data_IF_234524130547
#
_entry.id   IF_234524130547
#
_cell.length_a   1.000
_cell.length_b   1.000
_cell.length_c   1.000
_cell.angle_alpha   90.00
_cell.angle_beta   90.00
_cell.angle_gamma   90.00
#
_symmetry.space_group_name_H-M   'P 1'
#
loop_
_entity.id
_entity.type
_entity.pdbx_description
1 polymer ?
#
# COMPACT_ATOMS: atom_id res chain seq x y z
N UNK A 1 -11.41 -2.68 -10.08
CA UNK A 1 -10.38 -2.53 -9.19
C UNK A 1 -10.02 -3.71 -8.32
N UNK A 2 -8.62 -4.62 -8.30
CA UNK A 2 -8.15 -5.39 -7.45
C UNK A 2 -7.81 -5.18 -6.28
N UNK A 3 -7.62 -4.77 -5.17
CA UNK A 3 -7.67 -4.93 -4.17
C UNK A 3 -6.70 -5.58 -2.76
N UNK A 4 -6.72 -7.08 -3.55
CA UNK A 4 -6.55 -8.06 -2.33
C UNK A 4 -5.87 -9.42 -3.64
N UNK A 5 -5.04 -9.92 -3.38
CA UNK A 5 -3.72 -11.24 -4.05
C UNK A 5 -3.32 -11.78 -3.21
N UNK A 6 -3.65 -12.86 -3.50
CA UNK A 6 -2.70 -14.25 -3.13
C UNK A 6 -1.52 -14.27 -4.04
N UNK A 7 -0.18 -14.84 -4.19
CA UNK A 7 0.40 -14.90 -4.77
C UNK A 7 1.93 -15.98 -4.38
N UNK A 8 2.22 -16.61 -5.23
CA UNK A 8 3.69 -17.79 -4.60
C UNK A 8 4.62 -16.81 -5.30
N UNK A 9 5.83 -16.48 -4.26
CA UNK A 9 7.07 -16.45 -5.04
C UNK A 9 8.05 -17.01 -4.44
N UNK A 10 9.15 -17.75 -5.14
CA UNK A 10 9.90 -18.37 -4.99
C UNK A 10 11.25 -17.83 -5.17
N UNK A 11 12.49 -18.17 -4.54
CA UNK A 11 13.98 -17.64 -4.70
C UNK A 11 14.32 -18.44 -6.15
N UNK A 12 15.57 -18.15 -6.72
CA UNK A 12 16.21 -19.32 -7.67
C UNK A 12 16.80 -20.09 -6.70
N UNK A 13 16.64 -21.06 -7.36
CA UNK A 13 17.70 -22.26 -7.05
C UNK A 13 19.33 -21.46 -6.91
N UNK A 14 19.85 -22.19 -6.11
CA UNK A 14 21.46 -21.85 -6.62
C UNK A 14 21.82 -23.00 -7.44
N UNK A 15 23.22 -22.79 -7.98
CA UNK A 15 23.47 -23.46 -8.98
C UNK A 15 24.60 -24.86 -8.60
N UNK A 16 24.78 -26.05 -9.12
CA UNK A 16 25.50 -27.04 -8.44
C UNK A 16 26.73 -26.87 -8.52
N UNK A 17 27.73 -26.89 -7.65
CA UNK A 17 29.04 -27.07 -7.94
C UNK A 17 29.83 -28.40 -9.06
N UNK A 18 31.05 -27.90 -9.41
CA UNK A 18 31.55 -28.52 -10.39
C UNK A 18 32.45 -29.52 -10.27
N UNK A 19 32.86 -30.84 -10.61
CA UNK A 19 33.51 -31.61 -10.25
C UNK A 19 34.68 -31.07 -11.78
N UNK A 20 35.94 -30.80 -11.46
CA UNK A 20 36.30 -30.74 -12.78
C UNK A 20 38.01 -30.76 -12.50
N UNK A 21 39.33 -31.41 -12.94
CA UNK A 21 40.47 -31.35 -13.01
C UNK A 21 40.90 -30.58 -13.45
N UNK A 22 42.56 -29.93 -13.67
CA UNK A 22 43.16 -28.92 -14.36
C UNK A 22 43.93 -30.41 -15.82
N UNK A 23 43.59 -30.20 -16.21
CA UNK A 23 44.46 -30.81 -17.53
C UNK A 23 45.13 -29.77 -18.65
N UNK A 24 46.55 -30.01 -18.56
CA UNK A 24 46.94 -28.82 -19.63
C UNK A 24 48.17 -30.17 -20.21
N UNK A 25 48.86 -29.60 -21.57
CA UNK A 25 50.29 -30.17 -21.68
C UNK A 25 51.54 -30.24 -21.45
N UNK A 26 51.66 -31.86 -20.90
CA UNK A 26 52.71 -32.09 -19.95
C UNK A 26 52.29 -32.55 -18.12
N UNK A 27 51.13 -31.83 -18.18
CA UNK A 27 50.53 -32.17 -16.45
C UNK A 27 49.01 -33.08 -16.64
N UNK A 28 49.36 -34.59 -16.79
CA UNK A 28 48.08 -35.31 -17.47
C UNK A 28 47.32 -35.43 -15.85
N UNK A 29 47.84 -35.66 -14.61
CA UNK A 29 47.17 -35.41 -13.28
C UNK A 29 47.16 -33.95 -12.49
N UNK A 30 46.66 -33.01 -13.16
CA UNK A 30 46.46 -31.56 -12.32
C UNK A 30 45.38 -31.92 -11.33
N UNK A 31 45.94 -30.88 -10.35
CA UNK A 31 44.67 -30.77 -9.44
C UNK A 31 43.39 -30.48 -9.58
N UNK A 32 42.44 -30.30 -8.29
CA UNK A 32 40.80 -29.73 -8.72
C UNK A 32 40.82 -28.63 -9.21
N UNK A 33 39.78 -28.10 -10.15
CA UNK A 33 39.39 -27.06 -10.53
C UNK A 33 38.37 -26.60 -10.76
N UNK A 34 37.43 -27.04 -10.48
CA UNK A 34 35.36 -26.86 -10.13
C UNK A 34 35.31 -25.84 -9.17
N UNK A 35 34.74 -25.32 -10.37
CA UNK A 35 33.86 -24.14 -9.25
C UNK A 35 33.13 -24.11 -8.67
N UNK A 36 32.65 -23.00 -7.89
CA UNK A 36 31.48 -23.19 -7.22
C UNK A 36 29.99 -22.36 -8.27
N UNK A 37 28.82 -23.02 -7.77
CA UNK A 37 27.76 -22.88 -8.26
C UNK A 37 27.30 -20.99 -8.37
N UNK A 38 26.86 -20.43 -9.01
CA UNK A 38 26.55 -19.30 -8.47
C UNK A 38 24.96 -18.89 -7.78
N UNK A 39 24.87 -18.18 -7.08
CA UNK A 39 23.94 -17.88 -5.74
C UNK A 39 22.60 -17.85 -6.75
N UNK A 40 21.16 -18.23 -6.36
CA UNK A 40 19.83 -18.36 -7.17
C UNK A 40 19.03 -16.34 -7.00
N UNK A 41 18.76 -16.05 -7.89
CA UNK A 41 18.25 -14.72 -7.78
C UNK A 41 16.90 -14.49 -6.65
N UNK A 42 16.88 -13.74 -6.08
CA UNK A 42 15.85 -13.06 -4.98
C UNK A 42 14.85 -12.45 -5.49
N UNK A 43 13.18 -12.73 -4.76
CA UNK A 43 12.20 -12.02 -5.05
C UNK A 43 11.81 -10.75 -4.36
N UNK A 44 11.69 -9.34 -4.73
CA UNK A 44 11.74 -8.39 -4.63
C UNK A 44 10.62 -7.49 -4.70
N UNK A 45 9.78 -7.32 -3.88
CA UNK A 45 8.75 -6.63 -3.99
C UNK A 45 8.46 -5.04 -4.06
N UNK A 46 8.56 -4.02 -4.87
CA UNK A 46 8.72 -2.32 -5.17
C UNK A 46 7.47 -1.87 -5.09
N UNK A 47 7.26 -0.60 -4.67
CA UNK A 47 5.82 0.39 -4.87
C UNK A 47 6.53 1.13 -5.90
N UNK A 48 5.41 1.18 -6.91
CA UNK A 48 5.66 2.13 -8.00
C UNK A 48 4.13 2.92 -8.15
N UNK A 49 4.88 4.02 -8.85
CA UNK A 49 3.85 4.54 -9.36
C UNK A 49 3.15 4.54 -10.76
N UNK A 50 3.59 4.38 -11.39
CA UNK A 50 3.01 3.47 -12.78
C UNK A 50 2.12 2.40 -12.73
N UNK A 51 1.66 1.85 -11.56
CA UNK A 51 1.09 0.55 -11.27
C UNK A 51 -0.10 1.13 -10.73
N UNK A 52 -1.66 0.91 -10.92
CA UNK A 52 -2.37 1.54 -10.67
C UNK A 52 -3.55 0.10 -9.36
N UNK A 53 -3.31 -1.04 -9.73
CA UNK A 53 -3.75 -1.73 -9.32
C UNK A 53 -3.27 -2.98 -9.37
N UNK A 54 -3.51 -4.07 -8.46
CA UNK A 54 -3.25 -5.32 -8.73
C UNK A 54 -3.62 -6.57 -9.90
N UNK A 55 -4.72 -6.00 -10.51
CA UNK A 55 -5.23 -6.76 -11.71
C UNK A 55 -4.22 -7.83 -12.38
N UNK A 56 -3.03 -6.64 -13.01
CA UNK A 56 -2.26 -7.52 -13.51
C UNK A 56 -1.66 -9.25 -12.94
N UNK A 57 -1.38 -9.07 -11.90
CA UNK A 57 -0.98 -10.60 -11.73
C UNK A 57 -1.98 -11.74 -11.41
N UNK A 58 -3.30 -12.07 -12.04
CA UNK A 58 -4.17 -12.56 -12.14
C UNK A 58 -4.30 -13.55 -10.58
N UNK A 59 -4.77 -14.50 -10.99
CA UNK A 59 -5.23 -15.57 -9.32
C UNK A 59 -4.27 -16.66 -9.30
N UNK A 60 -3.81 -16.37 -8.29
CA UNK A 60 -2.66 -17.82 -7.41
C UNK A 60 -1.12 -17.61 -8.81
N UNK A 61 -0.53 -16.76 -9.21
CA UNK A 61 0.40 -16.87 -10.24
C UNK A 61 1.65 -16.74 -9.12
N UNK A 62 2.27 -17.78 -9.50
CA UNK A 62 3.84 -18.09 -8.97
C UNK A 62 5.10 -17.12 -9.71
N UNK A 63 5.75 -16.72 -9.14
CA UNK A 63 6.42 -15.31 -9.32
C UNK A 63 8.17 -16.39 -8.62
N UNK A 64 9.14 -16.93 -9.85
CA UNK A 64 10.36 -17.40 -9.34
C UNK A 64 11.32 -16.61 -10.12
N UNK A 65 12.00 -15.87 -9.50
CA UNK A 65 13.24 -15.67 -9.43
C UNK A 65 14.30 -16.46 -10.33
N UNK A 66 15.45 -16.07 -11.10
CA UNK A 66 16.18 -17.08 -11.89
C UNK A 66 17.16 -17.52 -11.02
N UNK A 67 17.27 -19.06 -11.61
CA UNK A 67 18.91 -20.22 -10.55
C UNK A 67 19.84 -19.41 -11.20
N UNK A 68 20.50 -19.42 -10.31
CA UNK A 68 22.02 -19.45 -10.41
C UNK A 68 22.80 -20.49 -11.30
N UNK A 69 23.91 -20.02 -12.13
CA UNK A 69 24.56 -20.65 -12.89
C UNK A 69 25.31 -21.51 -12.45
N UNK A 70 25.46 -23.15 -12.88
CA UNK A 70 26.58 -24.15 -12.54
C UNK A 70 27.81 -23.38 -12.52
N UNK A 71 28.59 -24.16 -11.49
CA UNK A 71 30.26 -23.77 -11.72
C UNK A 71 30.74 -24.65 -13.07
N UNK A 72 31.83 -24.36 -13.25
CA UNK A 72 32.52 -24.65 -14.64
C UNK A 72 34.04 -25.12 -14.37
N UNK A 73 34.96 -25.78 -15.35
CA UNK A 73 36.12 -25.89 -14.98
C UNK A 73 37.08 -24.67 -14.51
N UNK A 74 38.12 -24.48 -14.50
CA UNK A 74 39.07 -23.74 -14.20
C UNK A 74 39.09 -22.58 -13.09
N UNK A 75 38.37 -22.90 -12.27
CA UNK A 75 38.06 -22.42 -10.93
C UNK A 75 36.85 -21.36 -11.12
N UNK A 76 36.21 -21.21 -12.43
CA UNK A 76 35.11 -20.06 -12.66
C UNK A 76 34.00 -20.65 -11.92
N UNK A 77 33.31 -19.65 -10.98
CA UNK A 77 31.69 -19.84 -10.65
C UNK A 77 31.03 -19.16 -11.45
N UNK A 78 30.02 -19.81 -10.85
CA UNK A 78 28.51 -19.99 -12.37
C UNK A 78 28.15 -18.64 -11.44
N UNK A 79 27.44 -17.79 -12.65
CA UNK A 79 26.94 -16.45 -12.75
C UNK A 79 25.89 -16.72 -11.22
N UNK A 80 25.88 -15.41 -10.67
CA UNK A 80 24.45 -15.59 -9.87
C UNK A 80 23.02 -15.12 -11.14
N UNK A 81 22.15 -15.94 -10.41
CA UNK A 81 20.40 -15.47 -11.22
C UNK A 81 19.98 -14.27 -10.83
N UNK A 82 19.27 -13.22 -11.79
CA UNK A 82 18.68 -12.44 -11.80
C UNK A 82 17.77 -12.41 -10.90
N UNK A 83 18.02 -11.55 -9.87
CA UNK A 83 16.87 -11.18 -8.91
C UNK A 83 15.28 -10.60 -10.09
N UNK A 84 14.12 -10.98 -9.37
CA UNK A 84 12.72 -10.72 -9.52
C UNK A 84 12.15 -9.35 -8.76
N UNK A 85 11.86 -8.46 -9.96
CA UNK A 85 11.32 -6.99 -9.03
C UNK A 85 9.65 -7.45 -9.16
N UNK A 86 8.77 -7.38 -8.36
CA UNK A 86 7.60 -7.37 -9.09
C UNK A 86 7.25 -5.47 -8.25
N UNK A 87 6.54 -5.23 -9.57
CA UNK A 87 5.75 -3.90 -9.27
C UNK A 87 4.75 -3.98 -8.60
N UNK A 88 4.44 -2.98 -7.18
CA UNK A 88 2.93 -2.90 -7.01
C UNK A 88 2.34 -1.72 -6.60
N UNK A 89 1.47 -0.91 -6.24
CA UNK A 89 1.08 0.03 -6.33
C UNK A 89 1.41 0.64 -4.99
N UNK A 90 1.87 2.19 -4.95
CA UNK A 90 1.91 2.47 -3.54
C UNK A 90 0.51 2.41 -3.03
N UNK A 91 0.91 2.18 -1.56
CA UNK A 91 0.45 1.73 -0.66
C UNK A 91 -0.04 0.50 -0.14
N UNK A 92 0.69 -0.51 -1.08
CA UNK A 92 0.19 -1.89 -0.44
C UNK A 92 0.84 -2.21 0.43
N UNK A 93 -0.20 -3.38 1.01
CA UNK A 93 1.09 -3.90 2.19
C UNK A 93 1.27 -5.16 1.87
N UNK A 94 2.27 -5.81 2.20
CA UNK A 94 2.54 -6.96 2.01
C UNK A 94 2.52 -8.19 3.37
N UNK A 95 1.65 -8.98 2.70
CA UNK A 95 1.70 -10.45 4.22
C UNK A 95 2.55 -11.27 3.55
N UNK A 96 3.10 -12.17 4.83
CA UNK A 96 3.38 -13.66 4.51
C UNK A 96 2.16 -14.64 5.18
N UNK A 97 1.86 -15.64 4.71
CA UNK A 97 0.95 -16.46 5.58
C UNK A 97 2.05 -17.46 6.25
N UNK A 98 1.71 -17.84 7.65
CA UNK A 98 2.22 -18.55 8.16
C UNK A 98 2.27 -20.14 8.03
N UNK A 99 2.51 -20.89 8.52
CA UNK A 99 1.48 -22.34 8.36
C UNK A 99 0.53 -22.47 9.04
N UNK A 100 0.21 -21.81 10.32
CA UNK A 100 -1.37 -21.52 10.75
C UNK A 100 -2.43 -21.48 9.85
N UNK A 101 -1.69 -20.59 8.78
CA UNK A 101 -3.04 -19.66 8.51
C UNK A 101 -3.19 -18.14 8.29
N UNK A 102 -2.21 -17.72 9.63
CA UNK A 102 -2.26 -16.62 10.15
C UNK A 102 -0.71 -15.90 9.41
N UNK A 103 -2.31 -14.55 8.84
CA UNK A 103 -1.46 -13.18 7.90
C UNK A 103 -0.41 -12.44 8.84
N UNK A 104 1.16 -12.39 8.33
CA UNK A 104 2.04 -11.88 9.54
C UNK A 104 2.61 -10.33 8.13
N UNK A 105 2.35 -9.40 9.13
CA UNK A 105 3.24 -8.30 8.21
C UNK A 105 4.33 -8.24 7.62
N UNK A 106 4.71 -8.30 6.56
CA UNK A 106 6.07 -7.76 6.25
C UNK A 106 6.69 -6.43 5.90
N UNK A 107 5.97 -5.73 5.20
CA UNK A 107 5.74 -4.42 4.96
C UNK A 107 4.88 -3.70 4.50
N UNK A 108 4.67 -2.45 5.03
CA UNK A 108 4.12 -1.11 4.48
C UNK A 108 4.25 -0.43 3.38
N UNK A 109 4.14 -0.74 2.20
CA UNK A 109 5.07 0.45 0.81
C UNK A 109 3.90 1.49 0.81
N UNK A 110 4.12 2.47 1.78
CA UNK A 110 3.48 3.35 1.85
C UNK A 110 4.13 5.03 0.87
N UNK A 111 5.12 4.60 0.36
CA UNK A 111 6.12 5.62 -0.47
C UNK A 111 6.50 4.43 -1.79
N UNK A 112 6.73 5.52 -2.94
CA UNK A 112 7.11 5.09 -4.39
C UNK A 112 8.63 4.62 -4.34
N UNK A 113 9.03 3.46 -4.69
CA UNK A 113 10.60 3.06 -4.65
C UNK A 113 10.66 2.12 -3.50
N UNK A 114 9.88 2.16 -2.38
CA UNK A 114 9.72 1.22 -1.26
C UNK A 114 10.10 -0.18 -1.38
N UNK A 115 10.67 -0.79 -1.06
CA UNK A 115 11.34 -2.51 -1.32
C UNK A 115 11.47 -3.22 -0.44
N UNK A 116 10.86 -4.58 -0.51
CA UNK A 116 10.66 -5.07 0.52
C UNK A 116 11.23 -7.03 0.10
N UNK A 117 11.92 -7.54 0.42
CA UNK A 117 13.04 -8.69 0.01
C UNK A 117 11.61 -9.88 0.70
N UNK A 118 10.76 -10.44 0.01
CA UNK A 118 9.80 -11.82 -0.03
C UNK A 118 10.22 -13.38 -0.24
N UNK A 119 11.68 -13.60 -0.83
CA UNK A 119 11.99 -14.36 -0.60
C UNK A 119 13.56 -14.28 -1.15
N UNK A 120 13.99 -15.28 -0.59
CA UNK A 120 15.81 -15.21 -0.78
C UNK A 120 15.93 -16.27 -2.04
N UNK A 121 16.93 -16.28 -2.88
CA UNK A 121 17.67 -17.39 -3.42
C UNK A 121 18.59 -18.25 -2.74
N UNK A 122 18.72 -19.80 -3.50
CA UNK A 122 19.16 -20.42 -2.63
C UNK A 122 20.70 -20.32 -2.92
N UNK A 123 21.51 -20.91 -2.15
CA UNK A 123 23.21 -21.03 -1.68
C UNK A 123 24.02 -21.63 -3.48
N UNK A 124 24.14 -21.12 -3.76
CA UNK A 124 25.48 -21.70 -4.90
C UNK A 124 26.01 -23.28 -4.37
N UNK A 125 26.51 -24.66 -4.61
CA UNK A 125 27.18 -25.64 -4.49
C UNK A 125 28.72 -25.22 -4.63
N UNK A 126 29.09 -25.71 -3.55
CA UNK A 126 30.38 -26.05 -3.73
C UNK A 126 31.59 -26.74 -4.98
N UNK A 127 32.39 -26.70 -5.46
CA UNK A 127 33.20 -27.11 -6.44
C UNK A 127 33.75 -28.08 -5.68
N UNK A 128 34.75 -28.65 -6.69
CA UNK A 128 35.39 -29.94 -5.68
C UNK A 128 36.98 -29.46 -4.90
N UNK A 129 37.34 -28.22 -5.73
CA UNK A 129 38.35 -27.41 -5.32
C UNK A 129 37.85 -27.33 -3.69
N UNK A 130 37.00 -26.99 -2.88
CA UNK A 130 36.60 -26.55 -1.58
C UNK A 130 37.18 -27.82 -0.78
N UNK A 131 37.09 -29.02 -1.25
CA UNK A 131 36.64 -30.47 -0.57
C UNK A 131 38.33 -30.83 -0.53
N UNK A 132 39.02 -30.25 -1.31
CA UNK A 132 40.66 -30.39 -1.05
C UNK A 132 41.48 -30.49 -0.10
N UNK A 133 41.97 -31.34 0.54
CA UNK A 133 42.57 -31.49 2.16
C UNK A 133 43.76 -32.28 2.08
N UNK A 134 44.70 -32.20 2.64
CA UNK A 134 46.10 -32.60 2.53
C UNK A 134 46.35 -34.40 2.55
N UNK A 135 45.06 -34.67 2.85
CA UNK A 135 44.45 -36.20 2.87
C UNK A 135 44.03 -36.98 1.72
N UNK A 136 42.85 -35.63 1.07
CA UNK A 136 42.44 -35.93 -0.49
C UNK A 136 42.37 -34.97 -1.18
N UNK A 137 43.59 -35.43 -1.73
CA UNK A 137 43.87 -33.94 -2.83
C UNK A 137 42.86 -33.62 -4.39
N UNK A 138 42.64 -34.75 -4.63
CA UNK A 138 41.63 -35.08 -5.57
C UNK A 138 40.11 -35.21 -5.87
N UNK A 139 39.71 -34.48 -4.68
CA UNK A 139 38.10 -34.97 -4.56
C UNK A 139 37.74 -35.04 -5.95
N UNK A 140 36.42 -35.87 -6.10
CA UNK A 140 35.65 -36.70 -6.92
C UNK A 140 34.20 -35.72 -6.54
N UNK A 141 33.79 -35.28 -5.47
CA UNK A 141 32.99 -34.61 -4.95
C UNK A 141 32.60 -32.96 -5.50
N UNK A 142 31.08 -32.61 -6.03
CA UNK A 142 30.92 -31.60 -5.20
C UNK A 142 29.39 -31.12 -4.76
N UNK A 143 28.96 -30.15 -4.37
CA UNK A 143 27.58 -30.40 -3.50
C UNK A 143 26.73 -29.48 -4.54
N UNK A 144 25.35 -29.76 -4.28
CA UNK A 144 24.26 -29.27 -5.46
C UNK A 144 24.09 -28.28 -4.97
N UNK A 145 23.55 -27.06 -5.39
CA UNK A 145 22.64 -25.45 -5.07
C UNK A 145 21.63 -26.00 -4.19
N UNK A 146 21.06 -24.86 -3.06
CA UNK A 146 20.37 -25.25 -2.31
C UNK A 146 19.15 -24.34 -3.65
N UNK A 147 18.00 -24.82 -2.90
CA UNK A 147 16.47 -24.62 -3.16
C UNK A 147 16.61 -22.97 -2.70
N UNK A 148 15.87 -22.23 -3.39
CA UNK A 148 15.13 -21.12 -2.79
C UNK A 148 14.40 -21.10 -1.88
N UNK A 149 13.80 -19.62 -1.21
CA UNK A 149 12.94 -20.15 -0.11
C UNK A 149 11.66 -19.89 -1.63
N UNK A 150 10.40 -20.43 -0.83
CA UNK A 150 9.24 -20.31 -1.53
C UNK A 150 8.07 -19.96 -0.26
N UNK A 151 7.69 -18.63 -0.59
CA UNK A 151 6.59 -18.34 0.57
C UNK A 151 4.97 -17.88 -0.34
N UNK A 152 4.22 -17.88 0.38
CA UNK A 152 3.08 -17.77 0.20
C UNK A 152 2.85 -16.23 0.49
N UNK A 153 2.28 -15.05 -0.59
CA UNK A 153 2.33 -13.99 -0.08
C UNK A 153 0.98 -13.38 -0.62
N UNK A 154 0.58 -12.57 0.60
CA UNK A 154 -0.76 -11.73 0.66
C UNK A 154 -0.51 -10.06 0.36
N UNK A 155 -1.21 -9.63 -0.84
CA UNK A 155 -0.93 -8.53 -1.26
C UNK A 155 -2.34 -7.48 -0.96
N UNK A 156 -2.18 -6.70 -0.20
CA UNK A 156 -3.06 -5.75 -0.06
C UNK A 156 -3.42 -4.49 -0.67
N UNK A 157 -3.98 -3.87 -1.17
CA UNK A 157 -3.57 -2.36 -1.61
C UNK A 157 -4.97 -1.67 -0.75
N UNK A 158 -4.04 -0.98 0.45
CA UNK A 158 -4.65 0.21 0.85
C UNK A 158 -4.99 1.37 -0.07
N UNK A 159 -6.72 1.43 -0.18
CA UNK A 159 -6.60 2.58 -0.85
C UNK A 159 -6.13 3.96 0.14
N UNK A 160 -5.46 4.63 -1.06
CA UNK A 160 -5.66 5.82 -0.23
C UNK A 160 -5.92 6.71 -0.87
N UNK A 161 -7.02 6.81 -0.14
CA UNK A 161 -8.03 7.88 -0.48
C UNK A 161 -7.94 9.28 0.26
N UNK A 162 -7.43 10.52 -0.53
CA UNK A 162 -7.05 11.79 -0.18
C UNK A 162 -8.41 12.63 0.87
N UNK A 163 -9.83 12.47 0.25
CA UNK A 163 -10.56 13.07 1.29
C UNK A 163 -11.92 11.66 1.69
N UNK A 164 -11.97 11.78 2.78
CA UNK A 164 -13.55 11.13 3.10
C UNK A 164 -14.67 11.89 3.22
N UNK A 165 -15.78 11.42 2.76
CA UNK A 165 -17.12 12.31 3.26
C UNK A 165 -17.58 11.41 4.02
N UNK A 166 -17.91 11.99 5.23
CA UNK A 166 -18.53 11.52 6.20
C UNK A 166 -19.50 12.17 6.67
N UNK A 167 -20.85 11.45 7.27
CA UNK A 167 -22.02 12.39 8.26
C UNK A 167 -23.04 10.82 7.89
N UNK A 168 -24.09 11.75 8.62
CA UNK A 168 -25.18 10.80 8.68
C UNK A 168 -26.06 10.12 7.24
N UNK A 169 -26.74 8.90 7.68
CA UNK A 169 -27.63 8.63 6.49
C UNK A 169 -28.69 10.07 6.29
N UNK A 170 -28.99 10.03 4.41
CA UNK A 170 -29.77 10.52 4.10
C UNK A 170 -28.77 12.30 3.97
N UNK A 171 -28.18 12.96 3.66
CA UNK A 171 -27.13 13.84 4.58
C UNK A 171 -26.91 14.38 3.52
N UNK A 172 -26.92 13.33 1.94
CA UNK A 172 -26.64 13.98 0.95
C UNK A 172 -25.29 13.68 0.44
N UNK A 173 -24.66 12.46 0.57
CA UNK A 173 -22.81 12.00 0.23
C UNK A 173 -22.69 11.48 -0.48
N UNK A 174 -23.65 10.23 -1.06
CA UNK A 174 -23.64 9.92 -2.12
C UNK A 174 -23.98 10.95 -3.37
N UNK A 175 -25.28 12.09 -3.45
CA UNK A 175 -25.31 13.28 -4.33
C UNK A 175 -23.96 14.19 -4.06
N UNK A 176 -23.19 14.51 -3.24
CA UNK A 176 -21.84 15.14 -3.19
C UNK A 176 -20.55 14.61 -4.11
N UNK A 177 -20.50 12.97 -3.57
CA UNK A 177 -19.69 12.28 -4.24
C UNK A 177 -19.88 12.65 -6.05
N UNK A 178 -21.25 12.18 -6.21
CA UNK A 178 -21.40 12.13 -7.74
C UNK A 178 -21.13 13.43 -8.20
N UNK A 179 -21.71 14.84 -7.71
CA UNK A 179 -21.82 16.08 -8.05
C UNK A 179 -19.83 16.44 -8.33
N UNK A 180 -19.02 15.72 -7.72
CA UNK A 180 -17.66 16.33 -7.60
C UNK A 180 -16.58 14.98 -8.42
N UNK A 181 -17.45 14.15 -8.64
CA UNK A 181 -16.80 13.16 -9.66
C UNK A 181 -16.56 13.28 -11.06
N UNK A 182 -15.21 12.97 -11.99
CA UNK A 182 -15.66 13.14 -13.38
C UNK A 182 -16.24 11.88 -14.02
N UNK A 183 -16.00 10.49 -13.29
CA UNK A 183 -17.18 9.49 -13.71
C UNK A 183 -18.06 9.23 -12.50
N UNK A 184 -19.33 8.41 -12.68
CA UNK A 184 -19.80 7.39 -12.17
C UNK A 184 -19.27 6.86 -10.45
N UNK A 185 -19.49 7.65 -9.44
CA UNK A 185 -18.80 6.44 -8.59
C UNK A 185 -19.21 5.56 -8.35
N UNK A 186 -17.89 4.56 -7.94
CA UNK A 186 -17.96 3.22 -8.52
C UNK A 186 -17.90 2.73 -6.84
N UNK A 187 -18.83 1.47 -6.53
CA UNK A 187 -18.77 0.84 -5.60
C UNK A 187 -17.83 -0.09 -5.84
N UNK A 188 -16.81 -0.18 -4.68
CA UNK A 188 -15.59 -1.03 -4.49
C UNK A 188 -15.57 -2.08 -3.81
N UNK A 189 -15.84 -3.31 -4.13
CA UNK A 189 -15.68 -4.80 -3.82
C UNK A 189 -14.51 -4.64 -3.01
N UNK A 190 -14.84 -4.83 -1.23
CA UNK A 190 -13.96 -5.28 0.04
C UNK A 190 -14.55 -6.53 0.48
N UNK A 191 -13.87 -7.47 0.37
CA UNK A 191 -14.29 -8.84 0.73
C UNK A 191 -14.68 -9.22 2.21
N UNK A 192 -14.26 -8.04 2.93
CA UNK A 192 -14.14 -7.51 4.17
C UNK A 192 -15.25 -6.58 4.81
N UNK A 193 -15.89 -5.90 3.88
CA UNK A 193 -16.90 -5.10 4.33
C UNK A 193 -18.28 -5.46 4.40
N UNK A 194 -18.95 -5.32 5.38
CA UNK A 194 -20.49 -5.22 4.71
C UNK A 194 -21.80 -4.57 4.11
N UNK A 195 -21.41 -2.99 3.89
CA UNK A 195 -21.21 -2.39 3.68
C UNK A 195 -19.73 -1.95 2.60
N UNK A 196 -20.10 -1.33 1.41
CA UNK A 196 -18.94 -1.24 0.60
C UNK A 196 -19.26 0.26 0.39
N UNK A 197 -17.58 0.91 0.34
CA UNK A 197 -17.76 1.86 0.21
C UNK A 197 -17.73 2.72 -1.04
N UNK A 198 -18.32 3.68 -1.16
CA UNK A 198 -18.25 4.58 -2.74
C UNK A 198 -17.17 5.42 -3.06
N UNK A 199 -16.61 4.93 -3.92
CA UNK A 199 -15.86 5.70 -4.41
C UNK A 199 -15.26 6.46 -6.09
N UNK A 200 -15.36 7.81 -5.51
CA UNK A 200 -15.11 8.74 -6.97
C UNK A 200 -13.46 9.56 -6.85
N UNK A 201 -13.43 9.78 -7.98
CA UNK A 201 -12.36 10.14 -8.83
C UNK A 201 -12.76 11.76 -8.92
N UNK A 202 -12.19 12.97 -7.89
CA UNK A 202 -12.11 14.57 -8.60
C UNK A 202 -11.12 14.47 -9.49
N UNK A 203 -11.34 15.10 -10.37
CA UNK A 203 -9.89 15.70 -11.53
C UNK A 203 -9.47 16.95 -10.87
N UNK A 204 -8.22 17.17 -11.26
CA UNK A 204 -7.52 17.86 -11.19
C UNK A 204 -6.67 18.33 -12.22
N UNK A 205 -5.67 19.54 -12.47
CA UNK A 205 -4.74 19.36 -13.59
C UNK A 205 -3.48 18.95 -13.15
N UNK A 206 -2.71 18.87 -11.69
CA UNK A 206 -1.82 18.20 -10.95
C UNK A 206 -1.85 16.88 -11.11
N UNK A 207 -3.41 16.37 -10.37
CA UNK A 207 -3.62 15.04 -10.37
C UNK A 207 -4.79 14.74 -9.96
N UNK A 208 -5.30 13.51 -10.26
CA UNK A 208 -6.39 13.27 -9.41
C UNK A 208 -7.01 13.05 -7.93
N UNK A 209 -7.70 13.07 -7.43
CA UNK A 209 -8.37 13.06 -6.02
C UNK A 209 -8.97 12.06 -5.62
N UNK A 210 -8.46 11.27 -4.62
CA UNK A 210 -9.31 10.23 -4.60
C UNK A 210 -10.50 10.46 -3.21
N UNK A 211 -12.15 10.26 -3.50
CA UNK A 211 -12.89 10.62 -2.34
C UNK A 211 -13.58 9.44 -2.12
N UNK A 212 -13.87 9.47 -0.97
CA UNK A 212 -14.61 7.83 -0.34
C UNK A 212 -15.73 8.62 0.72
N UNK A 213 -16.79 7.79 -0.08
CA UNK A 213 -17.90 8.10 1.21
C UNK A 213 -18.05 6.42 2.54
N UNK A 214 -17.90 7.12 3.44
CA UNK A 214 -18.12 6.14 4.20
C UNK A 214 -19.28 6.02 4.69
N UNK A 215 -20.03 4.62 4.35
CA UNK A 215 -21.21 4.65 4.49
C UNK A 215 -21.50 4.31 6.14
N UNK A 216 -22.69 4.78 6.80
CA UNK A 216 -22.94 4.52 8.10
C UNK A 216 -22.39 4.45 9.14
N UNK A 217 -21.17 5.53 9.54
CA UNK A 217 -21.30 6.12 10.74
C UNK A 217 -22.79 6.52 11.07
N UNK A 218 -22.86 5.50 12.02
CA UNK A 218 -24.77 5.80 12.41
C UNK A 218 -24.02 5.15 14.14
N UNK A 219 -24.60 5.81 14.63
CA UNK A 219 -24.29 5.52 16.53
C UNK A 219 -24.46 4.31 16.69
N UNK A 220 -23.62 3.70 17.81
CA UNK A 220 -23.03 2.74 17.68
C UNK A 220 -21.91 1.65 16.99
N UNK A 221 -21.60 2.23 15.89
CA UNK A 221 -20.89 1.98 14.88
C UNK A 221 -19.31 1.03 15.23
N UNK A 222 -18.78 1.35 16.88
CA UNK A 222 -18.15 1.38 17.55
C UNK A 222 -18.44 -0.13 18.25
N UNK A 223 -19.67 -0.36 18.54
CA UNK A 223 -20.19 -1.50 19.10
C UNK A 223 -20.19 -2.72 18.07
N UNK A 224 -19.57 -3.02 16.78
CA UNK A 224 -19.65 -3.78 15.68
C UNK A 224 -21.09 -3.99 14.97
N UNK A 225 -22.06 -2.84 14.91
CA UNK A 225 -23.28 -2.33 14.81
C UNK A 225 -22.90 -2.04 13.13
N UNK A 226 -21.98 -1.32 13.11
CA UNK A 226 -21.34 -0.86 11.78
C UNK A 226 -20.55 -0.88 11.01
N UNK A 227 -19.64 -0.68 10.09
CA UNK A 227 -18.69 -1.03 9.38
C UNK A 227 -17.67 -1.69 10.17
N UNK A 228 -17.31 -2.01 10.13
CA UNK A 228 -16.22 -3.10 10.98
C UNK A 228 -15.38 -2.30 10.73
N UNK A 229 -14.10 -2.64 11.49
CA UNK A 229 -12.89 -2.00 12.18
C UNK A 229 -11.75 -1.93 11.02
N UNK A 230 -12.05 -2.92 9.73
CA UNK A 230 -10.87 -2.88 9.18
C UNK A 230 -11.34 -1.78 7.82
N UNK A 231 -12.64 -1.55 7.62
CA UNK A 231 -12.82 0.18 6.65
C UNK A 231 -12.45 1.06 7.74
N UNK A 232 -12.49 1.20 8.34
CA UNK A 232 -11.93 2.28 8.91
C UNK A 232 -9.97 2.76 9.26
N UNK A 233 -9.38 1.19 9.51
CA UNK A 233 -8.06 1.10 8.62
C UNK A 233 -7.59 1.61 7.54
N UNK A 234 -9.16 1.52 6.68
CA UNK A 234 -8.39 2.30 5.13
C UNK A 234 -8.71 3.61 5.25
N UNK A 235 -9.52 4.31 5.90
CA UNK A 235 -9.66 5.83 6.17
C UNK A 235 -8.84 6.24 6.88
N UNK A 236 -7.82 5.54 8.19
CA UNK A 236 -6.88 6.23 8.52
C UNK A 236 -5.68 6.92 7.38
N UNK A 237 -5.41 6.30 6.50
CA UNK A 237 -4.86 7.11 5.33
C UNK A 237 -5.33 8.17 4.74
N UNK A 238 -6.55 8.53 4.79
CA UNK A 238 -7.10 10.16 4.41
C UNK A 238 -6.43 11.14 5.17
N UNK A 239 -6.62 12.18 4.41
CA UNK A 239 -5.82 13.47 4.48
C UNK A 239 -6.98 14.25 5.05
N UNK A 240 -7.75 14.23 4.61
CA UNK A 240 -9.34 15.20 4.76
C UNK A 240 -9.88 14.49 5.12
N UNK A 241 -10.51 14.95 5.86
CA UNK A 241 -12.87 14.32 6.36
C UNK A 241 -13.50 15.90 6.11
N UNK A 242 -14.39 15.32 4.96
CA UNK A 242 -15.85 16.81 4.89
C UNK A 242 -16.79 15.79 5.94
N UNK A 243 -17.21 16.60 6.92
CA UNK A 243 -18.50 16.26 7.63
C UNK A 243 -19.72 17.30 6.75
N UNK A 244 -20.36 16.05 6.57
CA UNK A 244 -21.37 16.67 5.49
C UNK A 244 -22.90 16.50 6.50
N UNK A 245 -23.19 17.95 6.74
CA UNK A 245 -24.70 17.79 7.72
C UNK A 245 -25.96 17.97 6.96
N UNK A 246 -26.88 16.84 7.07
CA UNK A 246 -28.06 17.65 6.77
C UNK A 246 -28.52 19.20 7.16
N UNK A 247 -28.81 20.57 6.34
CA UNK A 247 -29.29 21.12 6.67
C UNK A 247 -30.64 21.67 7.13
N UNK A 248 -31.69 20.28 6.71
CA UNK A 248 -32.89 20.10 7.07
C UNK A 248 -32.99 19.63 7.77
N UNK A 249 -31.84 19.01 9.27
CA UNK A 249 -32.39 18.34 10.59
C UNK A 249 -32.34 19.42 11.31
N UNK A 250 -33.44 19.49 12.37
CA UNK A 250 -33.81 20.14 13.30
C UNK A 250 -32.61 20.15 14.51
N UNK A 251 -31.84 18.62 14.32
CA UNK A 251 -30.76 18.64 15.81
C UNK A 251 -29.21 19.01 14.53
N UNK A 252 -28.98 19.17 13.61
CA UNK A 252 -28.10 19.76 12.97
C UNK A 252 -26.53 19.43 13.91
N UNK A 253 -27.12 20.41 14.91
CA UNK A 253 -25.79 20.75 15.27
C UNK A 253 -25.37 19.22 16.68
N UNK A 254 -26.52 19.16 16.83
CA UNK A 254 -26.76 17.51 18.13
C UNK A 254 -25.80 16.46 16.99
N UNK A 255 -26.23 16.68 15.82
CA UNK A 255 -25.90 15.77 14.97
C UNK A 255 -24.80 15.67 14.44
N UNK A 256 -23.73 16.99 14.84
CA UNK A 256 -22.27 17.09 14.44
C UNK A 256 -21.94 16.68 15.55
N UNK A 257 -21.86 16.78 17.30
CA UNK A 257 -21.44 16.60 18.16
C UNK A 257 -21.14 15.29 18.76
N UNK A 258 -22.52 14.27 17.90
CA UNK A 258 -22.61 12.73 17.87
C UNK A 258 -21.66 12.33 16.76
N UNK A 259 -21.24 12.50 15.32
CA UNK A 259 -20.51 12.39 14.72
C UNK A 259 -19.11 12.97 15.16
N UNK A 260 -18.56 13.82 15.82
CA UNK A 260 -17.52 13.94 15.88
C UNK A 260 -16.92 13.18 17.13
N UNK A 261 -17.68 12.61 18.05
CA UNK A 261 -17.67 12.14 18.91
C UNK A 261 -17.26 10.49 18.87
N UNK A 262 -18.31 9.78 17.85
CA UNK A 262 -18.10 8.69 16.78
C UNK A 262 -16.33 8.30 16.22
N UNK A 263 -16.01 9.71 15.21
CA UNK A 263 -14.95 9.93 14.64
C UNK A 263 -13.53 10.06 16.06
N UNK A 264 -13.72 11.04 17.16
CA UNK A 264 -13.08 10.35 18.28
C UNK A 264 -12.77 9.10 19.10
N UNK A 265 -13.62 8.20 18.69
CA UNK A 265 -12.99 6.90 18.88
C UNK A 265 -12.56 6.04 17.88
N UNK A 266 -11.46 6.79 16.56
CA UNK A 266 -10.82 6.05 15.76
C UNK A 266 -10.09 7.44 16.24
N UNK A 267 -8.57 7.04 16.93
CA UNK A 267 -7.66 7.67 17.20
C UNK A 267 -6.94 8.28 15.77
N UNK A 268 -6.70 7.76 14.32
CA UNK A 268 -6.19 8.05 13.39
C UNK A 268 -6.61 9.19 12.46
N UNK A 269 -8.59 9.31 12.99
CA UNK A 269 -8.76 10.03 11.95
C UNK A 269 -9.46 11.27 13.01
N UNK A 270 -8.89 11.00 14.38
CA UNK A 270 -9.64 12.54 15.12
C UNK A 270 -8.52 13.65 14.82
N UNK A 271 -7.55 13.50 14.62
CA UNK A 271 -6.42 14.36 14.27
C UNK A 271 -5.96 14.67 12.68
N UNK A 272 -7.30 14.09 11.46
CA UNK A 272 -7.21 14.67 10.38
C UNK A 272 -7.76 15.77 10.05
N UNK A 273 -7.28 16.75 9.04
CA UNK A 273 -8.35 17.71 8.50
C UNK A 273 -9.10 17.42 8.13
N UNK A 274 -10.28 18.92 8.64
CA UNK A 274 -11.43 18.85 8.52
C UNK A 274 -12.11 20.13 7.95
N UNK A 275 -13.29 20.02 7.11
CA UNK A 275 -14.24 20.86 6.93
C UNK A 275 -15.29 20.45 6.77
N UNK A 276 -16.16 21.50 7.07
CA UNK A 276 -17.94 21.40 7.38
C UNK A 276 -18.62 21.51 6.04
N UNK A 277 -19.53 20.76 6.00
CA UNK A 277 -20.51 21.36 4.90
C UNK A 277 -21.85 20.88 5.31
N UNK A 278 -22.60 22.19 5.29
CA UNK A 278 -24.25 22.09 5.57
C UNK A 278 -24.76 21.93 4.40
N UNK A 279 -25.34 20.81 3.87
CA UNK A 279 -26.07 20.46 2.21
C UNK A 279 -27.65 20.89 2.44
N UNK A 280 -28.12 20.63 1.37
CA UNK A 280 -29.83 21.09 1.27
C UNK A 280 -29.88 22.62 1.29
N UNK A 281 -29.24 23.58 0.79
CA UNK A 281 -29.11 25.35 1.50
C UNK A 281 -30.38 25.76 0.17
N UNK A 282 -30.65 24.56 -1.10
CA UNK A 282 -31.95 24.84 -2.22
C UNK A 282 -32.98 24.53 -1.35
N UNK A 283 -33.12 24.03 -0.25
CA UNK A 283 -34.59 23.85 0.74
C UNK A 283 -35.38 25.50 1.07
N UNK A 284 -36.42 25.45 0.93
CA UNK A 284 -36.58 27.01 1.66
C UNK A 284 -36.64 27.07 2.99
N UNK A 285 -36.74 25.53 3.98
CA UNK A 285 -37.13 25.67 5.31
C UNK A 285 -35.34 25.72 5.52
N UNK A 286 -34.31 25.36 4.96
CA UNK A 286 -32.75 25.37 5.13
C UNK A 286 -32.40 27.45 5.41
N UNK A 287 -33.27 27.34 3.81
CA UNK A 287 -32.70 28.94 3.52
C UNK A 287 -32.77 30.29 4.85
N UNK A 288 -33.99 29.80 5.41
CA UNK A 288 -34.63 30.30 6.40
C UNK A 288 -33.93 30.28 7.66
N UNK A 289 -33.68 29.35 7.55
CA UNK A 289 -32.31 29.05 8.55
C UNK A 289 -30.89 29.29 8.89
N UNK A 290 -30.42 29.65 7.18
CA UNK A 290 -29.44 29.88 7.10
C UNK A 290 -28.81 31.27 7.87
N UNK A 291 -29.08 32.19 8.13
CA UNK A 291 -28.70 33.04 9.26
C UNK A 291 -28.32 32.56 10.90
N UNK A 292 -29.25 32.39 11.21
CA UNK A 292 -28.78 31.06 12.59
C UNK A 292 -27.62 30.19 12.38
N UNK A 293 -27.91 29.45 11.86
CA UNK A 293 -26.83 28.22 11.29
C UNK A 293 -25.53 28.94 11.32
N UNK A 294 -25.10 30.15 10.45
CA UNK A 294 -23.98 30.49 10.51
C UNK A 294 -23.98 31.30 11.53
N UNK A 295 -24.67 31.87 12.28
CA UNK A 295 -23.82 32.33 13.63
C UNK A 295 -23.33 31.27 14.31
N UNK A 296 -24.33 30.05 14.57
CA UNK A 296 -24.15 29.32 15.37
C UNK A 296 -22.59 28.43 15.09
N UNK A 297 -22.36 28.18 13.89
CA UNK A 297 -21.25 27.34 13.35
C UNK A 297 -20.10 28.43 13.31
N UNK A 298 -19.78 29.82 13.13
CA UNK A 298 -19.05 30.65 13.07
C UNK A 298 -18.31 30.38 14.33
N UNK A 299 -18.35 29.60 15.35
CA UNK A 299 -17.41 29.15 16.28
C UNK A 299 -16.77 28.42 16.48
N UNK A 300 -16.74 27.74 15.54
CA UNK A 300 -16.26 25.87 15.67
C UNK A 300 -14.87 26.07 15.03
N UNK A 301 -14.23 27.41 14.54
CA UNK A 301 -12.83 27.21 14.07
C UNK A 301 -12.20 26.35 13.21
N UNK A 302 -13.32 25.99 12.29
CA UNK A 302 -13.14 25.11 10.70
C UNK A 302 -13.70 26.14 9.64
N UNK A 303 -13.33 25.43 8.32
CA UNK A 303 -13.77 26.12 7.51
C UNK A 303 -15.24 25.34 6.95
N UNK A 304 -16.25 26.07 6.91
CA UNK A 304 -17.51 25.66 6.65
C UNK A 304 -18.47 26.69 5.28
N UNK A 305 -18.96 24.96 4.68
CA UNK A 305 -19.52 25.58 3.42
C UNK A 305 -20.99 25.42 3.36
N UNK A 306 -21.77 25.74 3.04
CA UNK A 306 -23.01 25.81 3.06
C UNK A 306 -23.06 25.81 1.25
N UNK A 307 -23.79 24.41 1.23
CA UNK A 307 -24.29 24.08 -0.21
C UNK A 307 -25.25 23.30 -0.84
N UNK A 308 -25.31 23.37 -1.62
CA UNK A 308 -26.49 22.04 -2.19
C UNK A 308 -25.45 21.25 -3.13
N UNK A 309 -25.88 20.16 -2.96
CA UNK A 309 -24.93 18.73 -3.63
C UNK A 309 -26.21 18.58 -5.11
N UNK A 310 -27.45 18.75 -4.96
CA UNK A 310 -28.10 18.58 -6.21
C UNK A 310 -28.48 20.14 -7.24
N UNK A 311 -27.99 20.58 -6.48
CA UNK A 311 -27.78 22.48 -7.51
C UNK A 311 -26.70 22.70 -8.24
N UNK A 312 -25.73 21.89 -6.97
CA UNK A 312 -24.21 22.58 -7.34
C UNK A 312 -23.79 23.98 -6.77
N UNK A 313 -24.65 24.09 -5.92
CA UNK A 313 -24.59 25.61 -5.52
C UNK A 313 -23.51 25.64 -4.25
N UNK A 314 -22.22 26.57 -4.53
CA UNK A 314 -20.97 26.46 -3.64
C UNK A 314 -20.24 25.17 -3.30
N UNK A 315 -20.39 24.05 -4.48
CA UNK A 315 -19.91 22.88 -4.14
C UNK A 315 -18.55 23.23 -5.34
N UNK A 316 -18.07 23.93 -6.41
CA UNK A 316 -16.52 23.82 -6.67
C UNK A 316 -15.90 25.04 -5.70
N UNK A 317 -16.52 25.71 -4.77
CA UNK A 317 -15.62 26.76 -3.73
C UNK A 317 -15.37 25.40 -2.50
N UNK A 318 -16.33 24.90 -2.44
CA UNK A 318 -16.16 23.65 -1.17
C UNK A 318 -14.75 22.25 -2.11
N UNK A 319 -14.81 22.03 -3.20
CA UNK A 319 -13.40 20.95 -3.71
C UNK A 319 -12.62 22.05 -3.87
N UNK A 320 -12.53 23.07 -4.27
CA UNK A 320 -11.39 24.13 -4.27
C UNK A 320 -10.70 24.06 -3.11
N UNK A 321 -11.48 24.28 -2.02
CA UNK A 321 -10.36 24.30 -0.53
C UNK A 321 -10.11 23.27 -0.04
N UNK A 322 -10.31 22.12 -0.31
CA UNK A 322 -10.46 20.64 0.08
C UNK A 322 -9.15 20.40 -0.78
N UNK A 323 -8.83 20.38 -2.14
CA UNK A 323 -7.71 20.28 -3.11
C UNK A 323 -6.81 21.20 -2.08
N UNK A 324 -7.12 22.44 -1.96
CA UNK A 324 -6.11 23.53 -1.55
C UNK A 324 -5.61 22.82 -0.01
N UNK A 325 -6.12 22.19 0.47
CA UNK A 325 -6.26 21.86 1.98
C UNK A 325 -5.39 20.14 2.17
N UNK A 326 -5.30 19.47 1.38
CA UNK A 326 -5.39 18.05 1.26
C UNK A 326 -3.51 18.52 0.56
N UNK A 327 -3.37 19.34 -0.72
CA UNK A 327 -1.90 19.09 -1.17
C UNK A 327 -1.16 20.06 -0.10
N UNK A 328 -1.53 20.71 0.65
CA UNK A 328 -0.75 21.73 1.63
C UNK A 328 -0.51 20.44 2.84
N UNK A 329 -1.23 19.59 2.84
CA UNK A 329 -1.23 18.23 4.12
C UNK A 329 0.18 17.95 3.71
N UNK A 330 0.02 17.28 1.95
CA UNK A 330 1.05 16.16 1.48
C UNK A 330 2.29 16.96 1.37
N UNK A 331 2.32 18.49 1.15
CA UNK A 331 3.73 19.15 1.21
C UNK A 331 4.77 19.03 2.46
N UNK A 332 3.83 19.27 3.64
CA UNK A 332 4.21 19.28 4.98
C UNK A 332 4.84 17.72 5.67
N UNK A 333 4.13 16.91 4.71
CA UNK A 333 4.14 15.22 5.21
C UNK A 333 6.35 15.36 4.25
N UNK A 334 5.75 15.28 3.24
CA UNK A 334 7.20 15.49 2.61
C UNK A 334 8.34 16.12 2.92
N UNK A 335 8.13 17.66 3.48
CA UNK A 335 9.18 18.15 4.29
C UNK A 335 9.65 17.68 5.56
N UNK A 336 8.69 17.25 6.52
CA UNK A 336 8.21 15.99 7.35
C UNK A 336 9.73 14.93 7.29
N UNK A 337 9.20 14.21 6.10
CA UNK A 337 9.98 12.96 5.34
C UNK A 337 11.40 13.34 5.51
N UNK A 338 11.89 14.32 4.48
CA UNK A 338 13.02 14.59 3.89
C UNK A 338 13.44 15.13 5.28
N UNK A 339 13.19 15.25 6.39
CA UNK A 339 13.54 16.17 7.77
C UNK A 339 14.61 14.95 8.36
N UNK A 340 13.67 14.06 8.22
CA UNK A 340 14.41 12.68 9.21
C UNK A 340 15.00 11.79 8.51
N UNK A 341 15.71 12.21 7.06
CA UNK A 341 16.77 11.39 6.44
C UNK A 341 17.75 12.29 7.39
N UNK A 342 18.10 11.70 8.37
CA UNK A 342 19.74 11.66 8.68
C UNK A 342 20.87 10.60 7.95
N UNK A 343 21.45 11.22 7.25
CA UNK A 343 22.40 10.53 6.54
C UNK A 343 23.40 9.88 7.67
N UNK A 344 23.65 8.61 7.88
CA UNK A 344 24.48 8.05 8.50
C UNK A 344 25.82 7.68 7.71
N UNK A 345 26.42 8.81 7.83
CA UNK A 345 27.95 8.26 7.78
C UNK A 345 28.76 7.77 8.63
N UNK A 346 28.75 6.70 7.99
CA UNK A 346 30.05 5.74 8.77
C UNK A 346 31.54 6.33 8.87
N UNK A 347 31.81 6.51 10.64
CA UNK A 347 33.36 6.80 10.54
C UNK A 347 33.99 6.39 9.65
N UNK A 348 35.27 6.89 9.50
CA UNK A 348 36.25 5.91 8.96
C UNK A 348 37.41 5.02 9.82
N UNK A 349 37.25 3.97 9.44
CA UNK A 349 37.92 3.43 10.29
C UNK A 349 39.34 3.74 10.00
N UNK A 350 40.07 4.12 11.61
CA UNK A 350 41.08 4.26 11.77
C UNK A 350 42.15 3.00 11.45
#
# INVERSE_FOLDING_TARGET
>A
MVYKREIVVGGGRGGDGRVSFRREKYIPFGGPDGGDGGVGGNVVIVSSLGVSDLGFMGPRKKFIAEDGHPGSGGRKHGKRGEDLAISVPVGTIVFTKADSGEEILLADLSAPGQKVLVAKGGRGGLGNVRFATAVNQAPERASKGESGEERDIVLELKLITDICIVGYPNSGKSTLLSAISRARPEIADYPFTTRQPILGVMPDDRRDFVVAEIPGLVEGAHLGKGLGNEFLRHAERTKLLIYLLDGSSPTVLDDLKTLENEIALYKDLSNKLKIMAVNKVDLSEVQARLPELRQRFARLGVPIFYISAVSGQAVLELVRKAKEMVDQASRDEEIISQAHITVFRPKPRK
#
